data_IF_139725179134
#
_entry.id   IF_139725179134
#
_cell.length_a   1.000
_cell.length_b   1.000
_cell.length_c   1.000
_cell.angle_alpha   90.00
_cell.angle_beta   90.00
_cell.angle_gamma   90.00
#
_symmetry.space_group_name_H-M   'P 1'
#
loop_
_entity.id
_entity.type
_entity.pdbx_description
1 polymer ?
#
# COMPACT_ATOMS: atom_id res chain seq x y z
N UNK A 1 4.80 -4.38 4.19
CA UNK A 1 4.05 -2.85 5.05
C UNK A 1 3.62 -1.81 4.24
N UNK A 2 2.36 -1.33 4.44
CA UNK A 2 2.07 -0.45 3.82
C UNK A 2 2.19 0.95 4.90
N UNK A 3 1.79 2.36 4.55
CA UNK A 3 1.67 3.46 5.51
C UNK A 3 1.38 4.40 4.25
N UNK A 4 -0.11 4.62 4.81
CA UNK A 4 -1.13 5.89 4.23
C UNK A 4 -1.66 6.42 4.60
N UNK A 5 -2.03 7.77 4.05
CA UNK A 5 -3.02 8.41 4.52
C UNK A 5 -4.39 8.38 3.34
N UNK A 6 -5.34 7.52 4.04
CA UNK A 6 -6.30 7.09 2.86
C UNK A 6 -7.09 7.97 2.30
N UNK A 7 -7.27 9.28 3.52
CA UNK A 7 -8.23 10.59 3.47
C UNK A 7 -7.17 11.75 3.85
N UNK A 8 -6.95 12.38 2.90
CA UNK A 8 -6.28 13.67 2.95
C UNK A 8 -7.35 14.94 2.56
N UNK A 9 -8.01 14.56 1.43
CA UNK A 9 -9.06 14.92 1.03
C UNK A 9 -10.62 14.21 1.03
N UNK A 10 -11.72 14.89 1.34
CA UNK A 10 -13.11 13.94 1.45
C UNK A 10 -14.06 14.63 1.31
N UNK A 11 -14.68 14.45 0.18
CA UNK A 11 -16.17 14.78 -0.06
C UNK A 11 -17.60 14.14 0.35
N UNK A 12 -18.27 14.50 1.18
CA UNK A 12 -19.07 13.86 1.61
C UNK A 12 -20.37 13.97 1.15
N UNK A 13 -21.66 13.53 0.99
CA UNK A 13 -22.72 13.61 1.00
C UNK A 13 -24.24 12.39 2.00
N UNK A 14 -24.29 13.07 2.83
CA UNK A 14 -25.38 12.05 3.76
C UNK A 14 -26.95 12.37 3.08
N UNK A 15 -27.53 10.63 2.96
CA UNK A 15 -28.57 10.93 2.57
C UNK A 15 -29.52 11.26 3.67
N UNK A 16 -30.25 12.28 3.41
CA UNK A 16 -31.70 13.11 4.19
C UNK A 16 -32.50 11.74 5.27
N UNK A 17 -32.59 11.47 6.39
CA UNK A 17 -33.04 10.84 7.14
C UNK A 17 -32.50 8.96 6.85
N UNK A 18 -31.70 8.37 6.23
CA UNK A 18 -31.12 7.52 5.96
C UNK A 18 -29.69 7.80 6.73
N UNK A 19 -29.57 6.33 7.28
CA UNK A 19 -27.78 5.89 7.81
C UNK A 19 -26.97 5.51 6.64
N UNK A 20 -26.62 6.48 6.22
CA UNK A 20 -25.95 6.13 4.51
C UNK A 20 -25.56 7.17 4.24
N UNK A 21 -24.43 7.30 4.03
CA UNK A 21 -23.11 8.47 3.46
C UNK A 21 -22.50 7.84 2.01
N UNK A 22 -21.84 8.37 1.36
CA UNK A 22 -21.37 8.20 -0.16
C UNK A 22 -20.18 9.20 0.12
N UNK A 23 -19.13 9.20 -0.10
CA UNK A 23 -18.21 9.99 0.05
C UNK A 23 -17.15 9.41 -1.24
N UNK A 24 -16.26 10.79 -1.46
CA UNK A 24 -14.98 10.52 -2.52
C UNK A 24 -13.77 11.03 -1.35
N UNK A 25 -13.27 9.82 -1.33
CA UNK A 25 -11.81 10.08 -0.32
C UNK A 25 -10.30 10.35 -1.70
N UNK A 26 -9.65 11.20 -1.25
CA UNK A 26 -8.41 11.53 -2.27
C UNK A 26 -7.16 11.57 -1.07
N UNK A 27 -6.42 10.36 -1.53
CA UNK A 27 -4.79 10.40 -0.45
C UNK A 27 -3.69 9.80 -1.45
N UNK A 28 -3.14 9.49 -0.22
CA UNK A 28 -1.78 8.71 -0.50
C UNK A 28 -0.94 7.93 -0.06
N UNK A 29 -0.51 6.82 -0.43
CA UNK A 29 -0.40 5.44 0.11
C UNK A 29 1.37 5.42 -0.52
N UNK A 30 2.07 4.35 0.56
CA UNK A 30 3.33 3.90 0.59
C UNK A 30 3.44 2.49 0.89
N UNK A 31 3.64 1.53 -0.22
CA UNK A 31 3.78 0.36 -0.29
C UNK A 31 5.14 0.03 -0.12
N UNK A 32 5.31 -0.95 0.62
CA UNK A 32 6.91 -1.35 1.25
C UNK A 32 6.62 -3.34 1.12
N UNK A 33 7.85 -3.66 0.33
CA UNK A 33 7.91 -5.31 -0.07
C UNK A 33 9.02 -4.75 0.50
N UNK A 34 10.03 -5.89 1.63
CA UNK A 34 10.95 -6.48 2.32
C UNK A 34 11.14 -7.65 2.06
N UNK A 35 12.27 -8.21 1.74
CA UNK A 35 12.94 -9.21 2.22
C UNK A 35 14.45 -9.19 3.13
N UNK A 36 14.19 -10.46 3.60
CA UNK A 36 15.29 -10.61 4.66
C UNK A 36 16.11 -12.14 4.91
N UNK A 37 16.50 -12.14 3.27
CA UNK A 37 17.32 -13.22 2.63
C UNK A 37 18.25 -12.67 2.12
N UNK A 38 19.64 -13.62 1.49
CA UNK A 38 20.78 -13.38 0.89
C UNK A 38 20.70 -12.43 -0.56
N UNK A 39 19.07 -12.56 -0.76
CA UNK A 39 18.30 -12.25 -1.94
C UNK A 39 18.38 -10.79 -1.93
N UNK A 40 18.70 -9.91 -2.79
CA UNK A 40 18.05 -8.50 -3.17
C UNK A 40 17.25 -8.01 -4.28
N UNK A 41 16.64 -6.70 -4.16
CA UNK A 41 15.62 -6.76 -5.22
C UNK A 41 16.17 -5.66 -6.04
N UNK A 42 16.65 -6.32 -7.42
CA UNK A 42 17.54 -4.81 -8.50
C UNK A 42 16.33 -4.44 -9.47
N UNK A 43 16.49 -3.43 -9.85
CA UNK A 43 15.86 -2.91 -10.63
C UNK A 43 16.27 -3.03 -11.95
N UNK A 44 16.43 -3.38 -13.12
CA UNK A 44 16.69 -3.57 -14.57
C UNK A 44 16.22 -3.25 -15.42
N UNK A 45 16.43 -2.06 -16.04
CA UNK A 45 15.82 -1.54 -17.10
C UNK A 45 13.90 -1.89 -16.70
N UNK A 46 13.98 -1.12 -15.64
CA UNK A 46 12.13 -1.20 -15.58
C UNK A 46 11.55 -2.67 -15.07
N UNK A 47 12.37 -4.39 -15.25
CA UNK A 47 12.09 -4.96 -14.49
C UNK A 47 12.60 -5.12 -13.26
N UNK A 48 12.16 -6.04 -12.33
CA UNK A 48 12.68 -6.60 -11.21
C UNK A 48 13.34 -7.68 -10.98
N UNK A 49 14.26 -7.53 -11.29
CA UNK A 49 15.50 -8.65 -10.97
C UNK A 49 15.71 -9.36 -9.70
N UNK A 50 15.91 -10.41 -9.21
CA UNK A 50 16.67 -10.94 -7.72
C UNK A 50 17.88 -11.25 -7.90
N UNK A 51 19.09 -10.60 -7.20
CA UNK A 51 20.19 -10.94 -7.29
C UNK A 51 20.81 -11.07 -5.77
N UNK A 52 21.85 -11.85 -6.00
CA UNK A 52 22.21 -12.43 -4.61
C UNK A 52 23.12 -11.22 -3.91
N UNK A 53 23.11 -11.34 -2.64
CA UNK A 53 23.92 -9.85 -1.83
C UNK A 53 26.11 -10.12 -1.82
N UNK A 54 26.21 -9.44 -2.20
CA UNK A 54 27.81 -9.53 -1.70
C UNK A 54 28.45 -10.54 -0.39
N UNK A 55 29.40 -11.20 -1.27
CA UNK A 55 30.10 -12.63 -0.48
C UNK A 55 30.47 -11.86 0.96
N UNK A 56 29.88 -12.29 1.90
CA UNK A 56 30.69 -11.91 3.59
C UNK A 56 29.48 -10.73 4.07
N UNK A 57 28.20 -10.26 3.07
CA UNK A 57 27.40 -9.23 3.54
C UNK A 57 26.80 -9.90 4.58
N UNK A 58 26.29 -9.37 5.45
CA UNK A 58 25.60 -9.70 6.76
C UNK A 58 24.11 -8.78 7.09
N UNK A 59 23.12 -9.36 7.47
CA UNK A 59 22.15 -8.56 8.26
C UNK A 59 21.76 -7.82 6.89
N UNK A 60 21.63 -8.18 5.77
CA UNK A 60 21.14 -7.72 4.35
C UNK A 60 19.27 -7.75 4.65
N UNK A 61 18.70 -6.41 4.19
CA UNK A 61 17.99 -6.23 4.34
C UNK A 61 17.40 -5.58 2.77
N UNK A 62 16.19 -5.95 1.13
CA UNK A 62 16.10 -5.55 0.54
C UNK A 62 14.91 -5.01 0.33
N UNK A 63 14.44 -4.23 -0.01
CA UNK A 63 13.14 -2.95 -0.18
C UNK A 63 12.77 -2.69 -1.60
N UNK A 64 11.41 -2.69 -1.70
CA UNK A 64 10.70 -2.02 -2.50
C UNK A 64 9.92 -1.11 -2.26
N UNK A 65 9.93 0.38 -2.52
CA UNK A 65 8.70 0.99 -2.29
C UNK A 65 7.89 1.47 -3.48
N UNK A 66 6.87 1.86 -3.45
CA UNK A 66 5.88 2.12 -4.51
C UNK A 66 5.17 3.27 -3.55
N UNK A 67 5.08 4.13 -4.23
CA UNK A 67 4.50 5.71 -3.91
C UNK A 67 3.44 5.70 -4.55
N UNK A 68 1.91 6.17 -4.32
CA UNK A 68 0.94 6.21 -5.06
C UNK A 68 0.01 7.18 -4.59
N UNK A 69 -0.74 7.71 -5.43
CA UNK A 69 -1.92 8.59 -5.09
C UNK A 69 -3.12 8.00 -5.12
N UNK A 70 -4.01 7.88 -4.05
CA UNK A 70 -5.52 7.24 -4.46
C UNK A 70 -6.45 8.42 -4.32
N UNK A 71 -7.72 7.75 -5.18
CA UNK A 71 -8.72 8.33 -5.43
C UNK A 71 -9.87 6.86 -4.64
N UNK A 72 -10.86 7.19 -3.39
CA UNK A 72 -11.53 6.13 -2.93
C UNK A 72 -13.54 6.69 -3.22
N UNK A 73 -13.98 5.92 -4.26
CA UNK A 73 -15.30 6.03 -3.65
C UNK A 73 -16.07 5.53 -2.61
N UNK A 74 -16.29 5.51 -1.73
CA UNK A 74 -16.58 4.83 -0.43
C UNK A 74 -18.22 5.04 -0.49
N UNK A 75 -19.14 3.33 0.35
CA UNK A 75 -20.78 4.14 0.92
C UNK A 75 -19.87 3.52 2.35
N UNK A 76 -20.59 4.39 3.11
CA UNK A 76 -20.59 4.10 4.42
C UNK A 76 -22.15 3.80 5.16
N UNK A 77 -22.33 2.72 5.94
CA UNK A 77 -23.57 2.72 6.70
C UNK A 77 -23.26 2.64 8.29
N UNK A 78 -23.78 3.13 8.90
CA UNK A 78 -24.26 3.86 10.12
C UNK A 78 -25.35 2.72 10.83
N UNK A 79 -25.11 2.21 11.95
CA UNK A 79 -25.90 1.92 12.82
C UNK A 79 -27.11 3.11 13.58
N UNK A 80 -28.38 2.52 13.92
CA UNK A 80 -29.41 3.60 14.79
C UNK A 80 -28.85 4.48 15.64
N UNK A 81 -28.14 4.14 16.54
CA UNK A 81 -27.01 4.67 17.33
C UNK A 81 -26.05 5.54 17.51
N UNK A 82 -25.41 5.27 15.76
CA UNK A 82 -24.48 6.30 15.53
C UNK A 82 -22.93 5.64 16.36
N UNK A 83 -23.24 4.66 16.85
CA UNK A 83 -21.88 3.96 17.50
C UNK A 83 -21.20 2.80 16.83
N UNK A 84 -21.35 2.86 15.81
CA UNK A 84 -21.09 1.86 14.32
C UNK A 84 -21.01 2.43 13.13
N UNK A 85 -19.70 2.32 12.07
CA UNK A 85 -19.85 2.35 11.04
C UNK A 85 -19.31 1.61 10.02
N UNK A 86 -20.01 0.96 8.85
CA UNK A 86 -19.34 -0.09 8.31
C UNK A 86 -18.86 1.58 7.23
N UNK A 87 -17.62 1.10 6.43
CA UNK A 87 -17.25 2.05 5.15
C UNK A 87 -16.36 0.95 4.57
N UNK A 88 -16.85 0.73 2.78
CA UNK A 88 -16.17 -0.12 1.78
C UNK A 88 -16.54 0.45 0.58
N UNK A 89 -16.10 0.15 -0.10
CA UNK A 89 -15.60 0.68 -1.92
C UNK A 89 -14.42 0.74 -2.35
N UNK A 90 -14.20 0.83 -3.87
CA UNK A 90 -12.76 0.75 -4.42
C UNK A 90 -11.96 1.51 -4.40
N UNK A 91 -10.77 1.52 -4.38
CA UNK A 91 -9.37 2.16 -4.28
C UNK A 91 -9.27 2.02 -5.39
N UNK A 92 -8.81 3.47 -5.76
CA UNK A 92 -8.14 3.11 -7.18
C UNK A 92 -6.56 3.96 -7.00
N UNK A 93 -6.06 3.21 -7.00
CA UNK A 93 -4.21 4.17 -6.69
C UNK A 93 -3.41 4.31 -7.92
N UNK A 94 -2.82 5.03 -8.30
CA UNK A 94 -2.31 5.97 -9.24
C UNK A 94 -0.46 6.17 -8.84
N UNK A 95 0.30 4.88 -9.25
CA UNK A 95 1.35 4.35 -9.05
C UNK A 95 2.33 5.21 -10.04
N UNK A 96 3.71 5.43 -8.92
CA UNK A 96 4.30 5.64 -9.54
C UNK A 96 5.76 4.54 -9.55
N UNK A 97 6.94 4.57 -10.49
CA UNK A 97 7.69 3.78 -10.01
C UNK A 97 8.62 3.50 -8.86
N UNK A 98 8.48 2.32 -8.37
CA UNK A 98 9.16 1.56 -7.57
C UNK A 98 10.40 1.71 -7.57
N UNK A 99 10.86 2.32 -6.55
CA UNK A 99 12.33 2.30 -6.09
C UNK A 99 12.88 0.82 -4.95
N UNK A 100 14.25 0.13 -5.83
CA UNK A 100 14.85 -0.55 -4.58
C UNK A 100 15.80 0.11 -3.98
N UNK A 101 15.89 -0.62 -2.39
CA UNK A 101 16.91 -0.05 -1.82
C UNK A 101 17.47 -1.24 -1.23
N UNK A 102 19.08 -2.01 -1.39
CA UNK A 102 19.22 -3.07 -0.23
C UNK A 102 20.36 -2.16 0.70
N UNK A 103 20.05 -2.73 1.77
CA UNK A 103 21.34 -2.11 3.09
C UNK A 103 21.16 -3.43 3.52
N UNK A 104 23.18 -3.72 3.57
CA UNK A 104 23.42 -4.83 3.97
C UNK A 104 24.74 -4.15 5.35
N UNK A 105 25.03 -5.23 6.09
CA UNK A 105 26.95 -4.84 6.15
C UNK A 105 28.14 -6.02 5.87
N UNK A 106 28.89 -4.95 5.42
CA UNK A 106 30.06 -6.11 5.10
C UNK A 106 31.19 -5.15 5.87
N UNK A 107 32.22 -5.92 6.67
CA UNK A 107 33.43 -5.31 7.30
C UNK A 107 33.34 -4.13 8.25
N UNK A 108 32.09 -5.08 9.42
CA UNK A 108 31.46 -4.41 10.64
C UNK A 108 30.81 -2.95 9.93
N UNK A 109 31.07 -2.76 8.03
CA UNK A 109 30.28 -1.17 7.76
C UNK A 109 29.03 -1.10 6.98
N UNK A 110 28.47 -0.10 7.37
CA UNK A 110 27.03 -0.15 7.22
C UNK A 110 26.59 0.38 5.60
N UNK A 111 26.57 -0.42 4.85
CA UNK A 111 26.32 -0.33 3.14
C UNK A 111 24.67 0.43 2.77
N UNK A 112 24.12 1.47 2.08
CA UNK A 112 22.99 1.92 1.82
C UNK A 112 23.62 1.66 0.18
N UNK A 113 23.06 0.65 -0.91
CA UNK A 113 22.71 0.87 -2.33
C UNK A 113 21.17 1.25 -2.88
N UNK A 114 21.45 1.91 -3.76
CA UNK A 114 19.99 1.76 -4.39
C UNK A 114 20.45 1.27 -5.85
N UNK A 115 19.10 0.36 -5.87
CA UNK A 115 19.37 -0.62 -6.89
C UNK A 115 18.16 -0.40 -8.31
N UNK A 116 18.15 0.93 -8.42
CA UNK A 116 17.33 0.82 -9.35
C UNK A 116 16.15 1.48 -9.17
N UNK A 117 14.96 1.42 -10.56
CA UNK A 117 13.53 2.01 -10.90
C UNK A 117 13.28 0.35 -11.00
N UNK A 118 12.27 0.43 -10.74
CA UNK A 118 11.13 -0.89 -11.44
C UNK A 118 9.51 -0.21 -11.83
N UNK A 119 9.34 -0.71 -13.08
CA UNK A 119 8.09 -0.30 -13.49
C UNK A 119 7.00 -0.66 -13.12
N UNK A 120 6.18 -0.34 -12.26
CA UNK A 120 4.64 -0.24 -12.29
C UNK A 120 3.23 -0.50 -12.90
N UNK A 121 2.52 -1.02 -12.57
CA UNK A 121 1.19 -1.39 -12.90
C UNK A 121 0.87 0.64 -12.79
N UNK A 122 0.75 1.22 -13.71
CA UNK A 122 0.36 2.73 -13.33
C UNK A 122 -1.28 2.79 -12.41
N UNK A 123 -1.86 2.19 -12.89
CA UNK A 123 -3.31 2.52 -12.36
C UNK A 123 -3.76 0.91 -11.29
N UNK A 124 -3.91 0.44 -10.41
CA UNK A 124 -4.27 -0.62 -9.46
C UNK A 124 -5.46 -0.06 -9.16
N UNK A 125 -6.39 -1.42 -8.49
CA UNK A 125 -7.72 -0.92 -8.22
C UNK A 125 -7.62 -2.19 -6.73
N UNK A 126 -8.18 -1.34 -5.38
CA UNK A 126 -7.63 -2.65 -4.04
C UNK A 126 -9.43 -2.30 -3.65
N UNK A 127 -9.72 -3.01 -3.28
CA UNK A 127 -10.99 -3.34 -2.17
C UNK A 127 -10.98 -2.79 -1.00
N UNK A 128 -11.50 -1.87 -0.10
CA UNK A 128 -11.61 -1.27 1.08
C UNK A 128 -12.47 -1.98 1.53
N UNK A 129 -12.65 -2.36 3.21
CA UNK A 129 -13.47 -2.75 3.93
C UNK A 129 -13.09 -2.32 5.17
N UNK A 130 -13.98 -1.30 6.21
CA UNK A 130 -13.30 -0.53 7.86
C UNK A 130 -14.77 -0.54 8.20
N UNK A 131 -14.36 -0.65 9.39
CA UNK A 131 -14.91 -0.48 10.54
C UNK A 131 -14.71 0.58 11.59
N UNK A 132 -15.37 1.59 11.70
CA UNK A 132 -15.19 2.76 12.33
C UNK A 132 -15.97 2.35 13.56
N UNK A 133 -15.55 2.86 14.79
CA UNK A 133 -15.63 2.25 16.05
C UNK A 133 -15.76 3.61 17.04
N UNK A 134 -17.17 4.28 17.25
CA UNK A 134 -17.26 5.69 17.83
C UNK A 134 -16.33 6.92 17.60
N UNK A 135 -16.52 6.98 15.85
CA UNK A 135 -15.49 7.74 15.47
C UNK A 135 -14.52 8.71 15.89
N UNK A 136 -13.20 7.64 16.56
CA UNK A 136 -11.99 7.82 16.56
C UNK A 136 -10.80 6.84 15.85
N UNK A 137 -11.47 5.55 15.58
CA UNK A 137 -10.65 4.10 15.07
C UNK A 137 -11.24 3.50 13.94
N UNK A 138 -10.58 3.92 12.90
CA UNK A 138 -11.14 3.40 11.84
C UNK A 138 -10.42 1.63 11.83
N UNK A 139 -10.62 0.59 11.92
CA UNK A 139 -9.52 -0.94 11.47
C UNK A 139 -10.33 -1.02 10.30
N UNK A 140 -9.27 -1.07 9.26
CA UNK A 140 -9.53 -1.55 8.00
C UNK A 140 -8.60 -3.10 7.49
N UNK A 141 -9.63 -3.31 6.32
CA UNK A 141 -8.90 -4.43 5.41
C UNK A 141 -8.99 -3.92 3.92
N UNK A 142 -8.04 -4.45 3.42
CA UNK A 142 -8.02 -3.97 1.86
C UNK A 142 -7.02 -5.07 1.45
N UNK A 143 -7.77 -5.23 0.15
CA UNK A 143 -7.22 -6.49 -0.60
C UNK A 143 -7.23 -6.04 -1.95
N UNK A 144 -5.96 -6.18 -2.50
CA UNK A 144 -5.36 -5.57 -4.13
C UNK A 144 -5.36 -7.06 -5.04
N UNK A 145 -6.18 -7.44 -5.89
CA UNK A 145 -6.42 -8.28 -6.46
C UNK A 145 -4.90 -8.33 -7.33
N UNK A 146 -4.42 -7.54 -8.11
CA UNK A 146 -3.22 -7.13 -8.88
C UNK A 146 -2.29 -6.57 -8.38
N UNK A 147 -1.27 -7.24 -8.63
CA UNK A 147 0.26 -6.60 -8.68
C UNK A 147 0.77 -5.22 -8.61
N UNK A 148 1.00 -4.48 -7.72
CA UNK A 148 1.05 -3.13 -8.25
C UNK A 148 2.96 -3.48 -8.84
N UNK A 149 3.24 -4.33 -9.41
CA UNK A 149 4.80 -4.31 -9.64
C UNK A 149 4.70 -4.99 -11.49
N UNK A 150 5.02 -4.59 -12.16
CA UNK A 150 5.24 -5.49 -13.42
C UNK A 150 6.45 -6.03 -13.09
N UNK A 151 6.02 -7.39 -13.35
CA UNK A 151 6.87 -8.31 -13.02
C UNK A 151 6.75 -9.75 -14.27
N UNK A 152 7.38 -9.58 -15.53
CA UNK A 152 6.96 -10.75 -16.66
C UNK A 152 6.99 -12.43 -16.02
N UNK A 153 8.34 -12.71 -15.16
CA UNK A 153 8.94 -13.36 -14.68
C UNK A 153 7.78 -13.64 -13.24
N UNK A 154 7.16 -13.14 -12.81
CA UNK A 154 6.52 -13.73 -11.30
C UNK A 154 5.45 -13.97 -11.35
N UNK A 155 4.97 -14.35 -10.02
CA UNK A 155 3.43 -14.81 -10.02
C UNK A 155 2.54 -13.25 -9.66
N UNK A 156 1.77 -13.53 -9.98
CA UNK A 156 1.08 -11.77 -9.21
C UNK A 156 0.66 -12.13 -8.47
N UNK A 157 1.31 -11.10 -7.37
CA UNK A 157 0.71 -11.21 -5.95
C UNK A 157 -0.33 -10.41 -5.29
N UNK A 158 -1.13 -11.07 -5.29
CA UNK A 158 -2.41 -10.44 -4.41
C UNK A 158 -1.77 -10.37 -2.98
N UNK A 159 -2.32 -9.08 -2.82
CA UNK A 159 -1.74 -8.66 -1.17
C UNK A 159 -3.34 -8.58 0.08
N UNK A 160 -3.06 -8.91 0.85
CA UNK A 160 -3.78 -8.16 1.79
C UNK A 160 -3.23 -7.59 2.84
N UNK A 161 -4.08 -6.42 3.42
CA UNK A 161 -3.35 -5.24 4.33
C UNK A 161 -4.50 -5.23 5.20
N UNK A 162 -4.31 -5.57 6.52
CA UNK A 162 -4.72 -4.64 7.57
C UNK A 162 -4.03 -3.67 8.47
N UNK A 163 -4.95 -2.57 8.64
CA UNK A 163 -4.48 -1.09 9.47
C UNK A 163 -5.39 -0.61 10.32
N UNK A 164 -5.13 0.35 10.88
CA UNK A 164 -5.91 1.54 11.48
C UNK A 164 -5.66 2.78 10.78
N UNK A 165 -6.54 3.60 10.89
CA UNK A 165 -6.46 4.88 10.27
C UNK A 165 -7.78 5.54 10.87
N UNK A 166 -7.21 7.32 11.26
CA UNK A 166 -7.93 7.89 11.74
C UNK A 166 -9.03 8.39 10.15
N UNK A 167 -10.58 8.96 10.71
CA UNK A 167 -11.32 9.38 9.80
C UNK A 167 -11.87 8.78 8.62
N UNK A 168 -12.30 7.92 8.12
CA UNK A 168 -12.57 7.34 6.78
C UNK A 168 -13.65 8.24 6.03
#
# INVERSE_FOLDING_TARGET
SEVGFPSILKLAYDFPGRQVQLSINGGYNIKRFKTRSDIRFIGENGNLVLGQTPSGATKTKSMITVHSWTLSPLISVKNSRNTFKIVTGPMVNFNRPATTITKYHLDDKKHKEKDGKVDTVPVTVDLLVAFDIEDFLDIYVKFAPKSVLKTDNFPSFTTWSIGFCFDL
#
